data_IF_597367521006
#
_entry.id   IF_597367521006
#
_cell.length_a   1.000
_cell.length_b   1.000
_cell.length_c   1.000
_cell.angle_alpha   90.00
_cell.angle_beta   90.00
_cell.angle_gamma   90.00
#
_symmetry.space_group_name_H-M   'P 1'
#
loop_
_entity.id
_entity.type
_entity.pdbx_description
1 polymer ?
#
# COMPACT_ATOMS: atom_id res chain seq x y z
N UNK A 1 10.14 -11.37 3.67
CA UNK A 1 9.46 -10.41 3.50
C UNK A 1 10.10 -9.53 2.81
N UNK A 2 8.98 -9.07 2.12
CA UNK A 2 9.00 -7.79 0.98
C UNK A 2 8.45 -6.75 1.57
N UNK A 3 8.83 -5.42 0.84
CA UNK A 3 8.59 -3.79 1.38
C UNK A 3 8.87 -3.13 0.31
N UNK A 4 8.46 -1.93 -0.08
CA UNK A 4 8.65 -0.84 -0.88
C UNK A 4 10.12 -0.62 -0.50
N UNK A 5 11.03 0.20 -1.20
CA UNK A 5 12.01 1.25 -0.67
C UNK A 5 11.90 2.26 0.78
N UNK A 6 13.09 2.00 1.60
CA UNK A 6 12.67 2.87 3.04
C UNK A 6 11.97 2.76 3.92
N UNK A 7 10.96 1.50 3.83
CA UNK A 7 10.81 0.74 5.50
C UNK A 7 11.33 0.28 6.58
N UNK A 8 12.94 -0.30 6.16
CA UNK A 8 13.42 -1.36 7.14
C UNK A 8 14.22 -0.26 7.82
N UNK A 9 14.33 -0.32 9.31
CA UNK A 9 14.55 0.61 10.04
C UNK A 9 15.85 -0.46 11.08
N UNK A 10 15.93 -1.81 11.16
CA UNK A 10 17.20 -2.41 11.45
C UNK A 10 16.75 -4.00 11.36
N UNK A 11 18.23 -4.59 11.36
CA UNK A 11 18.12 -5.95 10.85
C UNK A 11 19.13 -7.06 11.33
N UNK A 12 18.67 -7.98 11.85
CA UNK A 12 19.99 -8.34 12.68
C UNK A 12 20.87 -9.00 11.38
N UNK A 13 22.59 -9.65 11.52
CA UNK A 13 24.00 -9.04 10.88
C UNK A 13 23.44 -10.43 9.60
N UNK A 14 22.80 -11.53 10.26
CA UNK A 14 22.28 -12.92 9.37
C UNK A 14 21.36 -12.96 8.49
N UNK A 15 20.66 -11.47 8.07
CA UNK A 15 19.53 -11.01 6.85
C UNK A 15 20.51 -10.38 6.07
N UNK A 16 19.91 -10.93 5.11
CA UNK A 16 20.55 -10.12 3.56
C UNK A 16 19.17 -9.71 2.78
N UNK A 17 19.35 -8.32 2.15
CA UNK A 17 18.65 -7.84 1.06
C UNK A 17 18.82 -8.13 -0.19
N UNK A 18 17.69 -8.12 -1.20
CA UNK A 18 18.11 -7.70 -2.19
C UNK A 18 16.79 -7.21 -2.83
N UNK A 19 17.35 -6.62 -3.68
CA UNK A 19 16.52 -5.50 -4.69
C UNK A 19 15.90 -6.12 -5.94
N UNK A 20 14.74 -6.73 -5.12
CA UNK A 20 13.94 -7.43 -6.98
C UNK A 20 13.71 -6.51 -7.69
N UNK A 21 14.19 -6.27 -9.14
CA UNK A 21 13.92 -5.17 -9.85
C UNK A 21 13.28 -6.48 -10.82
N UNK A 22 12.02 -5.93 -11.30
CA UNK A 22 11.52 -6.63 -12.49
C UNK A 22 12.72 -6.61 -13.79
N UNK A 23 12.97 -7.43 -15.15
CA UNK A 23 13.65 -7.36 -16.38
C UNK A 23 13.16 -5.96 -17.04
N UNK A 24 14.01 -5.71 -17.25
CA UNK A 24 13.96 -4.33 -18.02
C UNK A 24 12.47 -4.00 -19.03
N UNK A 25 12.26 -4.93 -19.47
CA UNK A 25 10.73 -4.71 -20.18
C UNK A 25 9.64 -4.56 -19.07
N UNK A 26 9.70 -5.47 -17.88
CA UNK A 26 8.96 -5.20 -16.52
C UNK A 26 9.49 -3.72 -15.76
N UNK A 27 10.42 -3.25 -16.21
CA UNK A 27 10.83 -2.15 -14.94
C UNK A 27 10.25 -0.99 -15.89
N UNK A 28 9.92 -0.27 -17.17
CA UNK A 28 9.10 0.47 -18.37
C UNK A 28 7.89 0.01 -17.61
N UNK A 29 7.64 -0.71 -17.85
CA UNK A 29 5.75 -1.12 -17.64
C UNK A 29 5.69 -0.14 -15.99
N UNK A 30 6.28 -0.85 -14.83
CA UNK A 30 6.37 -0.55 -13.45
C UNK A 30 6.47 1.34 -13.49
N UNK A 31 7.18 1.92 -13.96
CA UNK A 31 7.70 3.31 -14.23
C UNK A 31 6.61 4.39 -14.52
N UNK A 32 6.01 3.41 -15.90
CA UNK A 32 5.27 4.27 -16.18
C UNK A 32 3.58 3.97 -15.29
N UNK A 33 3.20 2.82 -14.65
CA UNK A 33 2.12 3.18 -14.02
C UNK A 33 2.47 3.53 -12.23
N UNK A 34 3.63 4.29 -11.87
CA UNK A 34 3.87 4.76 -10.66
C UNK A 34 3.79 3.81 -9.44
N UNK A 35 4.00 2.64 -9.97
CA UNK A 35 5.03 1.65 -9.18
C UNK A 35 6.08 2.01 -8.96
N UNK A 36 6.48 1.62 -7.62
CA UNK A 36 8.01 1.59 -7.08
C UNK A 36 8.69 0.51 -7.95
N UNK A 37 9.37 0.67 -8.69
CA UNK A 37 9.99 -0.53 -9.65
C UNK A 37 10.90 -1.37 -8.94
N UNK A 38 11.28 -0.64 -7.76
CA UNK A 38 12.02 -1.75 -6.91
C UNK A 38 11.52 -2.75 -5.54
N UNK A 39 11.54 -3.43 -5.11
CA UNK A 39 10.36 -3.98 -4.15
C UNK A 39 12.53 -4.38 -3.21
N UNK A 40 12.34 -4.37 -1.91
CA UNK A 40 13.16 -5.18 -1.61
C UNK A 40 12.56 -6.56 -1.07
N UNK A 41 13.86 -7.62 -1.12
CA UNK A 41 13.69 -8.84 -0.38
C UNK A 41 14.17 -9.05 0.87
N UNK A 42 14.13 -9.12 2.19
CA UNK A 42 14.24 -9.76 2.99
C UNK A 42 14.51 -11.48 3.35
N UNK A 43 15.91 -11.93 3.73
CA UNK A 43 15.54 -13.14 4.02
C UNK A 43 16.94 -13.30 5.28
N UNK A 44 16.58 -14.13 6.34
CA UNK A 44 17.83 -14.93 6.56
C UNK A 44 18.43 -15.99 6.55
N UNK A 45 19.78 -15.44 6.72
CA UNK A 45 20.45 -16.83 6.06
C UNK A 45 20.99 -17.58 7.13
N UNK A 46 21.40 -18.92 7.40
CA UNK A 46 21.49 -19.93 8.42
C UNK A 46 21.71 -20.05 9.54
N UNK A 47 19.64 -19.78 9.62
CA UNK A 47 19.00 -19.31 11.00
C UNK A 47 17.73 -18.48 10.75
N UNK A 48 17.36 -17.88 12.01
CA UNK A 48 16.64 -17.12 12.30
C UNK A 48 16.60 -15.77 12.37
N UNK A 49 16.50 -14.90 11.77
CA UNK A 49 16.85 -13.39 11.68
C UNK A 49 15.56 -12.64 12.34
N UNK A 50 15.89 -11.34 12.62
CA UNK A 50 15.00 -10.23 12.67
C UNK A 50 15.42 -9.50 12.39
N UNK A 51 13.64 -8.70 12.18
CA UNK A 51 14.00 -7.09 10.98
C UNK A 51 12.86 -6.34 11.54
N UNK A 52 13.13 -5.36 11.46
CA UNK A 52 12.34 -4.15 11.94
C UNK A 52 12.20 -2.76 10.68
N UNK A 53 10.31 -3.02 10.50
CA UNK A 53 10.04 -2.38 9.69
C UNK A 53 9.68 -1.33 10.40
N UNK A 54 9.49 0.33 9.90
CA UNK A 54 9.29 1.24 11.05
C UNK A 54 7.89 2.26 9.78
N UNK A 55 7.18 2.97 10.86
CA UNK A 55 6.07 3.92 10.07
C UNK A 55 7.07 5.13 9.83
N UNK A 56 6.83 5.88 8.91
CA UNK A 56 8.10 7.06 9.02
C UNK A 56 6.55 8.21 9.43
N UNK A 57 6.00 8.10 10.10
CA UNK A 57 5.16 9.05 10.83
C UNK A 57 4.38 8.83 11.87
N UNK A 58 4.12 9.39 13.17
CA UNK A 58 3.90 8.96 14.44
C UNK A 58 1.78 8.12 13.90
N UNK A 59 1.50 7.24 14.21
CA UNK A 59 0.63 6.09 14.13
C UNK A 59 0.50 4.67 14.11
N UNK A 60 -0.33 3.63 13.54
CA UNK A 60 -0.39 2.53 13.94
C UNK A 60 0.18 1.54 12.57
N UNK A 61 0.39 0.53 12.79
CA UNK A 61 1.02 -0.63 11.91
C UNK A 61 -0.18 -1.58 12.18
N UNK A 62 -0.75 -2.52 11.43
CA UNK A 62 -1.84 -2.97 11.22
C UNK A 62 -2.00 -4.29 10.30
N UNK A 63 -1.84 -5.63 11.16
CA UNK A 63 -1.57 -6.87 10.38
C UNK A 63 -3.15 -7.09 9.26
N UNK A 64 -2.71 -7.36 7.90
CA UNK A 64 -3.83 -7.89 7.23
C UNK A 64 -3.42 -9.77 6.58
N UNK A 65 -4.87 -10.50 6.98
CA UNK A 65 -4.33 -11.44 6.15
C UNK A 65 -4.48 -11.18 5.39
N UNK A 66 -4.10 -11.89 4.51
CA UNK A 66 -4.17 -12.18 2.55
C UNK A 66 -4.57 -13.83 2.36
N UNK A 67 -5.42 -14.38 1.46
CA UNK A 67 -5.77 -15.46 1.52
C UNK A 67 -6.55 -15.74 0.47
N UNK A 68 -7.11 -17.07 0.14
CA UNK A 68 -8.10 -17.37 -0.82
C UNK A 68 -9.24 -16.76 -0.23
N UNK A 69 -10.03 -15.68 -1.45
CA UNK A 69 -11.05 -14.87 -0.89
C UNK A 69 -10.92 -13.77 0.15
N UNK A 70 -9.92 -13.34 0.39
CA UNK A 70 -9.42 -12.45 1.63
C UNK A 70 -8.34 -11.64 1.19
N UNK A 71 -8.72 -11.17 -0.09
CA UNK A 71 -7.64 -9.75 -0.91
C UNK A 71 -8.50 -8.54 -0.18
N UNK A 72 -7.46 -7.60 -0.04
CA UNK A 72 -7.22 -6.14 0.65
C UNK A 72 -6.77 -5.22 -0.72
N UNK A 73 -7.65 -4.52 -0.46
CA UNK A 73 -7.34 -3.15 -1.61
C UNK A 73 -6.47 -1.90 -0.69
N UNK A 74 -5.86 -1.74 -0.57
CA UNK A 74 -4.55 -0.66 -0.03
C UNK A 74 -4.89 0.83 -0.30
N UNK A 75 -4.20 1.61 0.24
CA UNK A 75 -3.63 2.71 -0.40
C UNK A 75 -1.89 2.75 -0.82
N UNK A 76 -1.12 3.24 -1.61
CA UNK A 76 -0.25 2.64 -1.88
C UNK A 76 1.11 3.30 -0.68
N UNK A 77 0.65 4.35 -0.55
CA UNK A 77 1.37 4.85 0.78
C UNK A 77 1.17 4.32 1.82
N UNK A 78 0.41 3.34 2.44
CA UNK A 78 -0.15 2.52 3.39
C UNK A 78 0.69 1.22 3.56
N UNK A 79 1.06 1.10 2.54
CA UNK A 79 1.87 -0.38 2.04
C UNK A 79 3.38 -0.19 2.77
N UNK A 80 3.43 -1.44 3.81
CA UNK A 80 4.78 -1.07 4.84
C UNK A 80 5.57 -2.67 4.24
N UNK A 81 5.26 -3.45 4.86
CA UNK A 81 5.58 -5.04 3.85
C UNK A 81 4.64 -5.86 4.24
N UNK A 82 5.08 -6.88 3.86
CA UNK A 82 4.82 -8.17 3.33
C UNK A 82 5.35 -9.56 3.37
N UNK A 83 4.59 -10.91 3.84
CA UNK A 83 5.51 -12.26 3.67
C UNK A 83 5.59 -12.08 2.31
N UNK A 84 6.17 -12.77 1.79
CA UNK A 84 6.93 -13.36 0.34
C UNK A 84 5.81 -14.07 -0.33
N UNK A 85 4.73 -14.99 0.06
CA UNK A 85 3.84 -15.23 -0.75
C UNK A 85 2.45 -14.34 -1.03
N UNK A 86 2.91 -13.03 -0.54
CA UNK A 86 1.60 -11.59 -0.82
C UNK A 86 1.91 -11.03 -2.25
N UNK A 87 1.25 -10.72 -2.97
CA UNK A 87 1.81 -10.31 -4.42
C UNK A 87 0.95 -8.67 -4.44
N UNK A 88 1.74 -7.93 -4.76
CA UNK A 88 1.33 -6.61 -5.02
C UNK A 88 0.95 -6.27 -6.61
N UNK A 89 -0.11 -5.89 -6.72
CA UNK A 89 -0.86 -5.30 -8.30
C UNK A 89 -1.20 -3.83 -8.37
N UNK A 90 -1.31 -3.31 -9.37
CA UNK A 90 -2.11 -1.58 -9.22
C UNK A 90 -3.36 -2.19 -9.48
N UNK A 91 -4.36 -1.54 -8.60
CA UNK A 91 -5.76 -1.88 -8.53
C UNK A 91 -6.22 -0.62 -9.19
N UNK A 92 -5.89 0.59 -8.67
CA UNK A 92 -6.43 1.80 -9.28
C UNK A 92 -5.02 3.02 -9.42
N UNK A 93 -5.42 3.45 -10.54
CA UNK A 93 -4.51 4.92 -10.22
C UNK A 93 -5.01 5.76 -11.29
N UNK A 94 -5.20 6.94 -10.65
CA UNK A 94 -5.86 8.22 -10.80
C UNK A 94 -4.91 9.64 -10.58
N UNK A 95 -4.93 10.17 -11.98
CA UNK A 95 -4.09 11.60 -11.39
C UNK A 95 -4.79 12.70 -11.05
N UNK A 96 -4.73 13.24 -9.90
CA UNK A 96 -5.33 14.55 -9.29
C UNK A 96 -4.74 15.27 -9.17
N UNK A 97 -4.58 16.00 -10.18
CA UNK A 97 -3.55 17.33 -9.81
C UNK A 97 -2.08 17.46 -9.43
N UNK A 98 -0.98 18.49 -9.23
CA UNK A 98 -0.02 18.39 -9.35
C UNK A 98 0.52 18.47 -7.45
N UNK A 99 -0.76 19.04 -6.67
CA UNK A 99 -0.36 18.77 -5.44
C UNK A 99 -1.07 18.32 -4.03
N UNK A 100 -2.13 16.75 -4.72
CA UNK A 100 -2.34 16.37 -3.21
C UNK A 100 -1.14 14.90 -2.87
N UNK A 101 -0.74 14.18 -4.07
CA UNK A 101 -0.17 13.52 -3.90
C UNK A 101 1.03 13.20 -4.91
N UNK A 102 2.08 13.99 -4.33
CA UNK A 102 3.40 14.33 -4.74
C UNK A 102 4.06 13.69 -6.44
N UNK A 103 3.02 14.44 -7.21
CA UNK A 103 3.50 14.12 -8.68
C UNK A 103 2.85 12.83 -9.15
N UNK A 104 2.87 11.77 -8.74
CA UNK A 104 2.47 9.96 -8.56
C UNK A 104 0.69 9.97 -9.08
N UNK A 105 -0.06 10.72 -8.44
CA UNK A 105 -1.17 10.77 -7.97
C UNK A 105 -1.81 9.89 -6.80
N UNK A 106 -3.82 9.42 -7.04
CA UNK A 106 -3.58 8.53 -6.01
C UNK A 106 -3.32 7.31 -6.71
N UNK A 107 -2.77 6.29 -5.28
CA UNK A 107 -2.66 4.86 -6.28
C UNK A 107 -3.27 4.16 -4.98
N UNK A 108 -4.37 3.06 -5.82
CA UNK A 108 -4.73 1.93 -4.75
C UNK A 108 -3.90 0.39 -5.27
N UNK A 109 -3.49 -0.48 -4.14
CA UNK A 109 -2.37 -1.84 -4.93
C UNK A 109 -3.68 -2.52 -4.48
N UNK A 110 -3.62 -3.78 -5.21
CA UNK A 110 -4.38 -5.09 -4.57
C UNK A 110 -3.47 -5.82 -4.23
N UNK A 111 -3.73 -6.44 -2.91
CA UNK A 111 -2.79 -7.59 -2.40
C UNK A 111 -3.81 -8.92 -2.06
N UNK A 112 -2.60 -9.49 -3.13
CA UNK A 112 -3.17 -11.11 -3.52
C UNK A 112 -2.31 -11.96 -2.96
N UNK A 113 -2.38 -13.20 -2.98
CA UNK A 113 -1.71 -14.62 -2.80
C UNK A 113 -2.23 -15.20 -1.45
N UNK A 114 -0.65 -15.41 -0.49
CA UNK A 114 -1.30 -15.79 1.02
C UNK A 114 -0.01 -15.59 1.51
N UNK A 115 -0.58 -14.96 2.92
CA UNK A 115 0.75 -14.67 3.91
C UNK A 115 0.17 -13.43 4.71
N UNK A 116 0.94 -12.79 5.52
CA UNK A 116 0.56 -11.33 6.51
C UNK A 116 1.40 -10.16 5.52
N UNK A 117 0.21 -9.23 5.34
CA UNK A 117 0.84 -8.02 5.14
C UNK A 117 0.30 -6.83 6.02
N UNK A 118 1.66 -6.13 6.26
CA UNK A 118 1.79 -4.73 7.15
C UNK A 118 1.25 -3.63 6.49
N UNK A 119 0.60 -2.80 6.95
CA UNK A 119 -0.10 -1.52 6.41
C UNK A 119 0.12 -0.59 7.90
N UNK A 120 0.90 1.00 7.22
CA UNK A 120 0.70 2.32 7.87
C UNK A 120 0.07 2.95 8.23
N UNK A 121 -0.58 3.07 9.13
CA UNK A 121 -1.83 4.23 9.04
C UNK A 121 -1.55 5.35 10.15
N UNK A 122 -0.88 7.14 9.26
CA UNK A 122 -0.80 8.30 10.18
C UNK A 122 -1.79 8.61 10.44
N UNK A 123 -1.88 8.18 12.06
CA UNK A 123 -2.57 8.68 13.55
C UNK A 123 -3.45 7.32 13.93
N UNK A 124 -4.51 7.23 14.17
CA UNK A 124 -5.49 6.56 14.16
C UNK A 124 -6.35 5.39 13.26
N UNK A 125 -6.20 4.62 12.66
CA UNK A 125 -7.77 3.97 12.06
C UNK A 125 -8.64 3.83 12.99
N UNK A 126 -9.93 4.11 11.72
CA UNK A 126 -11.09 3.72 12.00
C UNK A 126 -11.62 2.91 11.01
N UNK A 127 -12.45 1.40 11.10
CA UNK A 127 -12.69 0.55 10.72
C UNK A 127 -14.22 0.66 10.63
N UNK A 128 -14.97 0.83 9.08
CA UNK A 128 -16.35 0.50 8.96
C UNK A 128 -17.29 -0.78 8.05
N UNK A 129 -17.82 -0.60 8.92
CA UNK A 129 -18.44 -2.13 8.19
C UNK A 129 -19.39 -1.83 7.06
N UNK A 130 -19.19 -2.03 5.52
CA UNK A 130 -20.52 -1.45 4.86
C UNK A 130 -21.75 -2.23 4.68
N UNK A 131 -22.99 -2.28 5.40
CA UNK A 131 -24.29 -3.30 4.45
C UNK A 131 -24.33 -3.30 3.02
N UNK A 132 -24.79 -4.17 1.98
CA UNK A 132 -24.89 -4.50 0.55
C UNK A 132 -25.50 -3.34 0.40
N UNK A 133 -25.13 -2.16 -0.61
CA UNK A 133 -25.41 -1.05 -1.06
C UNK A 133 -25.45 0.14 -0.32
N UNK A 134 -25.03 0.04 0.73
CA UNK A 134 -24.52 1.30 1.73
C UNK A 134 -23.26 2.13 1.11
N UNK A 135 -23.36 3.33 0.73
CA UNK A 135 -22.19 3.89 0.12
C UNK A 135 -21.57 4.93 1.76
N UNK A 136 -20.55 5.19 1.53
CA UNK A 136 -19.66 6.04 2.59
C UNK A 136 -19.12 7.37 1.31
N UNK A 137 -19.14 8.50 1.52
CA UNK A 137 -18.10 9.67 0.78
C UNK A 137 -16.98 9.30 1.42
N UNK A 138 -15.78 9.51 1.19
CA UNK A 138 -14.22 9.96 1.85
C UNK A 138 -13.33 10.29 1.19
N UNK A 139 -12.72 11.26 2.06
CA UNK A 139 -11.87 11.93 1.23
C UNK A 139 -10.57 11.12 0.68
N UNK A 140 -9.39 10.95 -0.65
CA UNK A 140 -9.31 10.19 -1.14
C UNK A 140 -7.60 9.88 0.06
N UNK A 141 -7.53 11.45 0.71
CA UNK A 141 -6.15 11.20 1.67
C UNK A 141 -6.29 10.44 2.98
N UNK A 142 -7.45 10.23 3.55
CA UNK A 142 -8.40 9.59 4.42
C UNK A 142 -8.48 8.05 4.24
N UNK A 143 -8.81 6.90 2.88
CA UNK A 143 -8.83 6.10 2.54
C UNK A 143 -7.43 5.12 2.74
N UNK A 144 -7.19 4.37 3.79
CA UNK A 144 -6.24 3.48 4.02
C UNK A 144 -5.99 2.19 3.25
N UNK A 145 -7.24 1.53 3.54
CA UNK A 145 -7.77 0.09 3.16
C UNK A 145 -9.22 0.08 2.82
N UNK A 146 -9.37 -0.81 1.97
CA UNK A 146 -10.80 -1.48 1.73
C UNK A 146 -11.22 -3.11 1.63
N UNK A 147 -11.36 -3.76 1.97
CA UNK A 147 -12.01 -5.28 1.24
C UNK A 147 -11.94 -5.17 -0.38
N UNK A 148 -12.06 -6.19 -0.58
CA UNK A 148 -12.13 -6.30 -2.11
C UNK A 148 -13.86 -6.53 -2.56
N UNK A 149 -14.55 -6.94 -1.61
CA UNK A 149 -16.10 -6.90 -1.70
C UNK A 149 -16.58 -5.14 -2.16
N UNK A 150 -15.85 -4.01 -1.30
CA UNK A 150 -16.46 -2.99 -1.93
C UNK A 150 -15.52 -2.61 -3.26
N UNK A 151 -16.28 -1.57 -3.73
CA UNK A 151 -16.21 -0.79 -4.89
C UNK A 151 -15.80 0.76 -4.82
N UNK A 152 -14.87 1.54 -5.22
CA UNK A 152 -14.72 2.65 -5.35
C UNK A 152 -14.96 3.62 -6.64
N UNK A 153 -15.39 4.84 -6.14
CA UNK A 153 -15.02 5.78 -7.63
C UNK A 153 -14.90 7.37 -6.86
N UNK A 154 -14.03 7.46 -7.49
CA UNK A 154 -13.49 9.39 -7.58
C UNK A 154 -14.02 10.17 -7.92
N UNK A 155 -15.05 11.34 -7.22
CA UNK A 155 -16.25 12.11 -7.53
C UNK A 155 -15.75 13.31 -7.26
N UNK A 156 -15.75 14.54 -8.26
CA UNK A 156 -14.75 15.70 -7.72
C UNK A 156 -16.00 16.42 -6.54
N UNK A 157 -15.68 17.19 -6.18
CA UNK A 157 -16.33 17.65 -5.44
C UNK A 157 -17.10 19.26 -5.77
N UNK A 158 -17.99 19.50 -6.56
CA UNK A 158 -18.53 20.32 -6.91
C UNK A 158 -18.58 22.04 -6.28
N UNK A 159 -17.99 22.92 -7.37
CA UNK A 159 -17.86 24.27 -6.64
C UNK A 159 -16.46 24.87 -6.48
N UNK A 160 -15.79 25.61 -6.98
CA UNK A 160 -14.35 26.50 -6.70
C UNK A 160 -14.43 26.42 -5.21
N UNK A 161 -15.22 26.99 -4.68
CA UNK A 161 -15.42 27.20 -2.85
C UNK A 161 -14.89 26.06 -2.04
N UNK A 162 -15.61 25.22 -2.45
CA UNK A 162 -15.53 23.67 -2.07
C UNK A 162 -14.11 22.85 -2.21
N UNK A 163 -13.65 23.21 -3.69
CA UNK A 163 -12.45 22.49 -4.25
C UNK A 163 -11.15 22.98 -3.41
N UNK A 164 -11.26 24.49 -2.51
CA UNK A 164 -9.98 24.70 -2.05
C UNK A 164 -10.03 25.28 -0.57
N UNK A 165 -11.31 24.83 0.01
CA UNK A 165 -11.93 25.13 1.67
C UNK A 165 -12.47 23.64 1.98
N UNK A 166 -12.60 22.81 1.30
CA UNK A 166 -13.41 21.59 1.78
C UNK A 166 -11.78 20.31 2.21
#
# INVERSE_FOLDING_TARGET
MITESGSMSWMSPNMKMETVGGGMKKMLGRAFSGENAFQNRYSAQGGDGMIAFASSFPGSVNALEIGPGKSMIVQKKAFLAAEEGVELSVYMQKKLGKGLFGGEGFIMQKLTGQGTAFIEIDGYGVEYNLAPGQEMIVDTGYLAAMEETCTMDIVKVEGMKNMFLG
#
